data_IF_466309036217
#
_entry.id   IF_466309036217
#
_cell.length_a   1.000
_cell.length_b   1.000
_cell.length_c   1.000
_cell.angle_alpha   90.00
_cell.angle_beta   90.00
_cell.angle_gamma   90.00
#
_symmetry.space_group_name_H-M   'P 1'
#
loop_
_entity.id
_entity.type
_entity.pdbx_description
1 polymer ?
#
# COMPACT_ATOMS: atom_id res chain seq x y z
N UNK A 1 3.86 -15.16 4.72
CA UNK A 1 2.20 -14.82 4.82
C UNK A 1 2.24 -14.10 3.51
N UNK A 2 0.35 -14.00 3.52
CA UNK A 2 0.24 -13.04 1.82
C UNK A 2 0.13 -11.93 2.80
N UNK A 3 0.52 -10.79 1.60
CA UNK A 3 -0.04 -9.65 1.76
C UNK A 3 -1.35 -9.29 1.26
N UNK A 4 -2.08 -8.76 1.73
CA UNK A 4 -3.51 -8.56 1.21
C UNK A 4 -3.49 -7.32 0.11
N UNK A 5 -3.44 -7.11 -0.73
CA UNK A 5 -3.65 -6.36 -1.53
C UNK A 5 -4.71 -5.78 -2.13
N UNK A 6 -5.76 -4.65 -1.67
CA UNK A 6 -7.19 -4.61 -2.09
C UNK A 6 -7.11 -3.02 -2.76
N UNK A 7 -7.35 -2.93 -4.03
CA UNK A 7 -7.13 -1.87 -5.02
C UNK A 7 -8.97 -1.30 -5.17
N UNK A 8 -8.71 -0.58 -5.01
CA UNK A 8 -10.01 0.13 -5.12
C UNK A 8 -10.40 0.67 -6.63
N UNK A 9 -11.16 0.40 -6.77
CA UNK A 9 -12.10 1.02 -8.64
C UNK A 9 -11.03 2.30 -9.15
N UNK A 10 -10.51 2.03 -9.86
CA UNK A 10 -9.85 3.49 -11.15
C UNK A 10 -11.33 3.83 -11.65
N UNK A 11 -11.53 5.09 -11.59
CA UNK A 11 -13.02 5.55 -12.22
C UNK A 11 -12.08 7.21 -13.00
N UNK A 12 -12.52 6.82 -14.52
CA UNK A 12 -11.04 8.06 -15.07
C UNK A 12 -11.03 9.41 -14.59
N UNK A 13 -9.39 9.25 -14.35
CA UNK A 13 -9.05 10.65 -13.55
C UNK A 13 -8.90 10.62 -11.99
N UNK A 14 -9.14 9.37 -11.45
CA UNK A 14 -9.03 8.96 -10.07
C UNK A 14 -8.11 7.61 -9.83
N UNK A 15 -6.85 8.12 -9.51
CA UNK A 15 -5.87 6.25 -9.20
C UNK A 15 -6.52 5.88 -8.12
N UNK A 16 -6.27 4.61 -8.46
CA UNK A 16 -6.79 3.37 -7.60
C UNK A 16 -5.95 3.45 -6.14
N UNK A 17 -6.31 3.48 -5.02
CA UNK A 17 -6.22 3.28 -3.88
C UNK A 17 -5.64 2.10 -3.57
N UNK A 18 -4.46 1.85 -2.80
CA UNK A 18 -3.79 0.07 -2.83
C UNK A 18 -4.08 -0.03 -1.34
N UNK A 19 -4.38 -0.35 -0.54
CA UNK A 19 -4.44 -0.74 0.78
C UNK A 19 -3.86 -2.20 0.84
N UNK A 20 -2.31 -2.15 1.50
CA UNK A 20 -1.82 -3.70 1.91
C UNK A 20 -2.05 -3.94 3.86
N UNK A 21 -1.91 -4.61 4.09
CA UNK A 21 -2.97 -5.57 5.00
C UNK A 21 -1.52 -6.77 5.13
N UNK A 22 -0.60 -6.55 6.34
CA UNK A 22 0.37 -8.14 6.58
C UNK A 22 1.44 -7.60 7.22
N UNK A 23 2.51 -8.55 7.41
CA UNK A 23 3.74 -8.14 8.25
C UNK A 23 4.51 -6.69 8.07
N UNK A 24 4.98 -6.27 8.42
CA UNK A 24 6.10 -4.91 8.35
C UNK A 24 7.06 -5.42 7.20
N UNK A 25 7.32 -6.41 6.85
CA UNK A 25 8.47 -6.60 6.12
C UNK A 25 7.70 -6.90 4.53
N UNK A 26 6.52 -7.82 5.05
CA UNK A 26 6.06 -7.93 3.47
C UNK A 26 5.34 -6.73 2.92
N UNK A 27 4.91 -5.73 3.63
CA UNK A 27 4.50 -4.12 3.13
C UNK A 27 5.21 -3.65 2.81
N UNK A 28 6.90 -3.49 3.25
CA UNK A 28 7.69 -3.23 2.53
C UNK A 28 8.23 -3.82 1.22
N UNK A 29 8.27 -4.76 1.23
CA UNK A 29 8.61 -5.55 -0.08
C UNK A 29 7.94 -5.31 -1.16
N UNK A 30 6.55 -5.07 -0.82
CA UNK A 30 5.39 -4.64 -1.94
C UNK A 30 5.62 -3.22 -2.48
N UNK A 31 6.25 -2.43 -0.98
CA UNK A 31 6.09 -0.81 -1.62
C UNK A 31 7.54 -0.56 -2.15
N UNK A 32 8.30 -1.58 -2.22
CA UNK A 32 9.39 -1.64 -3.29
C UNK A 32 9.36 -1.96 -4.28
N UNK A 33 8.44 -2.90 -4.90
CA UNK A 33 8.22 -3.77 -5.98
C UNK A 33 7.43 -2.83 -6.62
N UNK A 34 6.39 -2.16 -5.68
CA UNK A 34 5.73 -1.17 -6.60
C UNK A 34 6.16 0.33 -7.05
N UNK A 35 7.39 0.39 -6.34
CA UNK A 35 8.44 1.75 -6.85
C UNK A 35 7.46 2.82 -6.02
N UNK A 36 6.78 2.42 -4.68
CA UNK A 36 5.68 3.86 -3.93
C UNK A 36 6.95 4.29 -3.30
N UNK A 37 7.25 5.68 -3.05
CA UNK A 37 7.71 6.57 -2.17
C UNK A 37 7.24 6.82 -0.86
N UNK A 38 7.35 6.95 -0.14
CA UNK A 38 6.90 8.00 1.36
C UNK A 38 5.63 8.79 0.96
N UNK A 39 6.16 9.74 0.12
CA UNK A 39 5.05 11.29 -0.31
C UNK A 39 4.09 10.00 -1.42
N UNK A 40 3.62 8.98 -1.77
CA UNK A 40 2.65 8.74 -1.90
C UNK A 40 2.00 8.16 -1.43
N UNK A 41 2.42 7.59 -0.08
CA UNK A 41 1.96 6.95 0.99
C UNK A 41 0.79 8.02 1.48
N UNK A 42 -0.47 7.42 1.72
CA UNK A 42 -1.58 8.27 2.55
C UNK A 42 -1.69 8.34 3.95
N UNK A 43 -1.50 6.81 4.18
CA UNK A 43 -1.44 6.42 5.60
C UNK A 43 -0.79 4.69 5.90
N UNK A 44 0.05 5.26 7.14
CA UNK A 44 1.14 4.09 7.55
C UNK A 44 0.54 3.75 9.10
N UNK A 45 0.33 2.95 9.58
CA UNK A 45 -0.01 2.10 10.75
C UNK A 45 0.61 0.59 10.94
N UNK A 46 1.27 0.95 11.92
CA UNK A 46 2.00 -0.74 12.63
C UNK A 46 1.87 -0.85 14.06
N UNK A 47 2.00 -2.23 14.03
CA UNK A 47 1.64 -2.55 15.75
C UNK A 47 2.91 -3.29 16.27
N UNK A 48 3.97 -3.06 15.66
CA UNK A 48 5.49 -3.44 15.64
C UNK A 48 5.75 -4.97 15.14
N UNK A 49 4.20 -5.95 14.54
CA UNK A 49 4.60 -7.04 14.27
C UNK A 49 3.77 -7.23 12.79
N UNK A 50 2.45 -6.08 12.54
CA UNK A 50 1.96 -6.39 11.54
C UNK A 50 1.81 -4.71 10.89
N UNK A 51 1.98 -4.44 9.72
CA UNK A 51 1.66 -2.91 8.79
C UNK A 51 0.06 -3.15 8.06
N UNK A 52 0.12 -1.56 8.10
CA UNK A 52 -1.37 -1.62 7.23
C UNK A 52 -0.63 -0.26 6.66
N UNK A 53 -0.79 -0.33 5.49
CA UNK A 53 -0.64 0.66 4.56
C UNK A 53 -1.72 0.82 3.61
N UNK A 54 -1.42 2.71 3.15
CA UNK A 54 -2.62 3.01 2.23
C UNK A 54 -1.98 3.82 1.40
N UNK A 55 -2.11 3.75 -0.12
CA UNK A 55 -1.42 4.88 -1.09
C UNK A 55 -1.81 4.77 -2.35
N UNK A 56 -1.28 5.58 -3.07
CA UNK A 56 -2.52 5.96 -4.46
C UNK A 56 -1.01 6.13 -5.33
N UNK A 57 -1.44 5.37 -6.28
CA UNK A 57 -1.10 5.40 -7.67
C UNK A 57 -1.44 5.92 -8.87
N UNK A 58 -0.93 7.37 -8.69
CA UNK A 58 -1.16 8.30 -9.54
C UNK A 58 0.22 7.67 -10.76
N UNK A 59 -0.79 8.02 -11.88
CA UNK A 59 -0.36 7.46 -13.14
C UNK A 59 0.61 9.14 -13.57
#
# INVERSE_FOLDING_TARGET
MTVVVTASASTGGNPPWIYLTGTIQEVLDELQNQNVTSLQVAYWSDDATDAKCLFCRQE
#
